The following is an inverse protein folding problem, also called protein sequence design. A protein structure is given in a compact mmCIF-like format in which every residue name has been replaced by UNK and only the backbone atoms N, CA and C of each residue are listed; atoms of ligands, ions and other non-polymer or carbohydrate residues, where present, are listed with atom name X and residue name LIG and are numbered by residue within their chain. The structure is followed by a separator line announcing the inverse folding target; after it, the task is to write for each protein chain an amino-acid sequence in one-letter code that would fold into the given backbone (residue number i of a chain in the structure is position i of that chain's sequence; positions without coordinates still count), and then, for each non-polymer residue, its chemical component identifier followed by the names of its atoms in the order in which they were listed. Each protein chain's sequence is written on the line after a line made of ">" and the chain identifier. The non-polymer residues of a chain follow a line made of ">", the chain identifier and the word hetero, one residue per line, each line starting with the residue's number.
data_IF_493448160727
#
_entry.id   IF_493448160727
#
_cell.length_a   1.000
_cell.length_b   1.000
_cell.length_c   1.000
_cell.angle_alpha   90.00
_cell.angle_beta   90.00
_cell.angle_gamma   90.00
#
_symmetry.space_group_name_H-M   'P 1'
#
loop_
_entity.id
_entity.type
_entity.pdbx_description
1 polymer ?
#
# COMPACT_ATOMS: atom_id res chain seq x y z
N UNK A 1 8.37 10.97 10.55
CA UNK A 1 7.71 10.25 9.40
C UNK A 1 8.60 9.84 8.25
N UNK A 2 8.50 8.17 8.37
CA UNK A 2 9.25 7.42 7.09
C UNK A 2 9.10 8.16 5.54
N UNK A 3 9.85 8.75 4.69
CA UNK A 3 9.64 8.97 3.27
C UNK A 3 10.40 8.36 2.54
N UNK A 4 10.10 8.45 1.19
CA UNK A 4 11.11 8.09 0.03
C UNK A 4 12.61 8.19 0.23
N UNK A 5 12.51 9.50 0.28
CA UNK A 5 14.38 9.74 0.87
C UNK A 5 14.94 9.36 1.55
N UNK A 6 14.12 8.63 2.90
CA UNK A 6 14.63 7.97 3.98
C UNK A 6 14.85 6.75 3.42
N UNK A 7 14.05 5.98 2.86
CA UNK A 7 14.17 4.86 2.38
C UNK A 7 15.72 4.92 0.96
N UNK A 8 15.77 5.86 0.50
CA UNK A 8 16.83 6.02 -0.33
C UNK A 8 18.37 5.83 0.07
N UNK A 9 18.02 6.74 1.38
CA UNK A 9 19.51 6.66 2.23
C UNK A 9 19.34 5.57 2.84
N UNK A 10 18.81 4.81 3.37
CA UNK A 10 18.72 3.27 4.15
C UNK A 10 19.48 2.20 3.12
N UNK A 11 19.18 2.55 1.37
CA UNK A 11 19.27 2.04 0.73
C UNK A 11 21.15 2.15 0.23
N UNK A 12 21.61 3.34 0.38
CA UNK A 12 22.95 3.50 0.09
C UNK A 12 23.79 3.54 1.03
N UNK A 13 23.17 3.54 2.37
CA UNK A 13 23.85 2.92 3.55
C UNK A 13 23.93 1.88 3.89
N UNK A 14 23.32 0.72 3.20
CA UNK A 14 23.61 -0.44 3.41
C UNK A 14 22.00 -1.22 4.89
N UNK A 15 21.72 -0.12 5.44
CA UNK A 15 20.47 -0.27 6.46
C UNK A 15 19.33 -0.50 6.06
N UNK A 16 18.75 -1.67 6.83
CA UNK A 16 17.85 -2.32 6.41
C UNK A 16 16.43 -1.61 7.34
N UNK A 17 15.23 -1.65 6.71
CA UNK A 17 14.24 -1.41 6.67
C UNK A 17 13.05 -2.32 7.00
N UNK A 18 11.77 -1.59 7.83
CA UNK A 18 10.70 -2.64 8.26
C UNK A 18 9.52 -2.38 6.97
N UNK A 19 9.13 -3.48 7.32
CA UNK A 19 7.63 -3.61 6.29
C UNK A 19 6.74 -4.45 6.10
N UNK A 20 5.52 -4.48 7.31
CA UNK A 20 4.90 -5.06 7.24
C UNK A 20 3.31 -4.50 7.01
N UNK A 21 2.51 -5.88 6.35
CA UNK A 21 1.31 -5.75 6.09
C UNK A 21 0.19 -5.21 7.07
N UNK A 22 -1.10 -4.36 6.68
CA UNK A 22 -1.71 -3.47 8.15
C UNK A 22 -3.11 -3.30 7.06
N UNK A 23 -3.81 -3.29 7.75
CA UNK A 23 -5.40 -3.41 7.21
C UNK A 23 -6.30 -2.78 7.90
N UNK A 24 -5.99 -2.50 9.21
CA UNK A 24 -7.52 -1.80 10.15
C UNK A 24 -6.06 -0.88 10.53
N UNK A 25 -7.16 0.48 11.80
CA UNK A 25 -6.74 1.66 12.50
C UNK A 25 -5.54 0.74 13.33
N UNK A 26 -6.20 -0.26 14.25
CA UNK A 26 -6.13 -0.53 15.14
C UNK A 26 -4.13 -1.05 15.16
N UNK A 27 -4.10 -2.30 14.41
CA UNK A 27 -3.02 -2.64 13.83
C UNK A 27 -2.00 -1.39 13.46
N UNK A 28 -2.28 -0.68 12.93
CA UNK A 28 -1.98 0.70 12.53
C UNK A 28 -1.05 1.81 13.52
N UNK A 29 -1.83 1.36 14.74
CA UNK A 29 -1.48 2.38 15.64
C UNK A 29 -0.41 1.29 16.59
N UNK A 30 -0.76 0.34 16.41
CA UNK A 30 0.79 -0.78 17.43
C UNK A 30 1.85 -0.69 16.63
N UNK A 31 1.89 -0.60 14.97
CA UNK A 31 2.83 -0.55 13.68
C UNK A 31 3.88 0.64 14.12
N UNK A 32 2.84 2.04 14.77
CA UNK A 32 3.55 3.15 14.77
C UNK A 32 3.99 3.39 16.29
N UNK A 33 3.89 2.43 17.03
CA UNK A 33 4.35 2.17 18.33
C UNK A 33 5.64 1.79 18.28
N UNK A 34 5.66 0.65 17.20
CA UNK A 34 6.94 -0.18 16.86
C UNK A 34 7.85 0.24 16.22
N UNK A 35 7.55 1.47 16.00
CA UNK A 35 8.20 2.02 14.65
C UNK A 35 8.43 1.86 13.43
N UNK A 36 7.62 0.56 12.78
CA UNK A 36 8.25 0.08 11.60
C UNK A 36 7.99 1.32 10.47
N UNK A 37 8.79 1.26 9.55
CA UNK A 37 9.03 2.09 8.49
C UNK A 37 8.59 2.24 7.70
N UNK A 38 7.50 1.08 6.68
CA UNK A 38 6.48 0.94 6.15
C UNK A 38 5.54 -0.13 6.28
N UNK A 39 4.54 0.43 5.75
CA UNK A 39 3.40 -0.21 5.86
C UNK A 39 2.26 -0.58 4.39
N UNK A 40 2.09 -1.83 3.93
CA UNK A 40 1.71 -2.40 2.68
C UNK A 40 0.15 -2.63 3.19
N UNK A 41 -0.84 -1.69 2.25
CA UNK A 41 -2.11 -2.49 2.22
C UNK A 41 -2.16 -3.25 1.10
N UNK A 42 -1.66 -4.36 1.03
CA UNK A 42 -1.97 -5.47 -0.03
C UNK A 42 -3.40 -5.86 -0.42
N UNK A 43 -3.24 -6.10 -1.97
CA UNK A 43 -4.84 -6.76 -2.19
C UNK A 43 -5.04 -8.14 -1.67
N UNK A 44 -4.21 -9.04 -1.21
CA UNK A 44 -4.06 -9.92 -0.20
C UNK A 44 -5.12 -9.80 0.98
N UNK A 45 -5.41 -8.51 1.54
CA UNK A 45 -6.82 -8.50 2.53
C UNK A 45 -8.22 -9.24 1.65
N UNK A 46 -8.30 -9.76 0.55
CA UNK A 46 -9.07 -10.09 -0.18
C UNK A 46 -9.53 -11.40 0.16
N UNK A 47 -7.85 -12.05 0.45
CA UNK A 47 -7.88 -13.57 1.33
C UNK A 47 -7.77 -13.67 2.91
N UNK A 48 -7.53 -12.50 3.37
CA UNK A 48 -7.08 -12.61 4.92
C UNK A 48 -7.84 -11.88 6.09
N UNK A 49 -8.92 -10.96 5.15
CA UNK A 49 -9.78 -10.08 5.69
C UNK A 49 -10.90 -10.09 5.12
N UNK A 50 -11.01 -10.17 3.63
CA UNK A 50 -12.48 -10.57 2.90
C UNK A 50 -13.14 -12.07 3.05
N UNK A 51 -12.10 -13.01 3.03
CA UNK A 51 -12.30 -14.34 3.15
C UNK A 51 -12.64 -14.84 1.99
N UNK A 52 -11.85 -14.45 0.50
CA UNK A 52 -11.72 -14.93 -0.26
C UNK A 52 -10.72 -15.79 -0.53
N UNK A 53 -11.18 -17.13 -1.67
CA UNK A 53 -9.94 -17.85 -2.29
C UNK A 53 -8.88 -17.25 -2.66
N UNK A 54 -9.21 -15.43 -2.97
CA UNK A 54 -8.14 -15.23 -4.04
C UNK A 54 -8.40 -13.52 -4.30
N UNK A 55 -7.53 -13.17 -4.96
CA UNK A 55 -7.08 -12.07 -4.43
C UNK A 55 -8.14 -10.82 -5.84
N UNK A 56 -8.77 -11.93 -6.97
CA UNK A 56 -9.24 -11.53 -8.13
C UNK A 56 -10.54 -10.53 -7.24
N UNK A 57 -11.12 -10.87 -6.51
CA UNK A 57 -12.31 -9.98 -6.23
C UNK A 57 -12.07 -8.70 -5.81
N UNK A 58 -11.24 -8.36 -5.04
CA UNK A 58 -10.88 -7.29 -4.88
C UNK A 58 -10.94 -5.62 -5.19
N UNK A 59 -11.91 -4.59 -4.95
CA UNK A 59 -11.95 -3.69 -5.94
C UNK A 59 -11.15 -2.38 -5.58
N UNK A 60 -11.22 -1.78 -6.05
CA UNK A 60 -9.91 -0.45 -5.76
C UNK A 60 -10.59 1.07 -4.60
N UNK A 61 -12.41 0.21 -5.11
CA UNK A 61 -13.32 0.43 -3.28
C UNK A 61 -12.39 -0.11 -1.96
N UNK A 62 -12.05 -1.06 -1.84
CA UNK A 62 -11.74 -1.95 -0.60
C UNK A 62 -10.51 -1.40 -0.84
N UNK A 63 -9.55 -1.48 -0.88
CA UNK A 63 -8.21 -1.01 -1.31
C UNK A 63 -8.11 0.47 -0.10
N UNK A 64 -9.06 1.66 -1.48
CA UNK A 64 -9.18 2.60 -0.86
C UNK A 64 -9.86 3.25 0.42
N UNK A 65 -10.69 2.01 0.90
CA UNK A 65 -11.37 1.88 2.38
C UNK A 65 -10.20 2.01 3.11
N UNK A 66 -9.27 0.23 2.92
CA UNK A 66 -8.26 0.24 4.36
C UNK A 66 -7.39 1.16 3.86
N UNK A 67 -6.73 1.81 3.07
CA UNK A 67 -5.85 2.74 3.22
C UNK A 67 -5.89 3.95 3.84
N UNK A 68 -7.77 4.78 3.86
CA UNK A 68 -8.39 5.36 4.57
C UNK A 68 -8.37 5.50 6.57
N UNK A 69 -8.17 3.95 6.37
CA UNK A 69 -8.19 4.08 7.66
C UNK A 69 -6.86 3.54 8.50
N UNK A 70 -5.96 2.87 7.72
CA UNK A 70 -4.62 3.08 7.84
C UNK A 70 -3.81 4.50 7.99
N UNK A 71 -4.04 5.78 6.91
CA UNK A 71 -3.97 6.62 7.23
C UNK A 71 -4.23 7.84 8.02
N UNK A 72 -5.50 7.96 8.90
CA UNK A 72 -5.71 8.02 9.63
C UNK A 72 -5.17 7.94 11.27
N UNK A 73 -4.75 6.51 11.37
CA UNK A 73 -3.85 6.05 12.23
C UNK A 73 -2.41 6.28 12.08
N UNK A 74 -2.12 6.41 11.05
CA UNK A 74 -0.49 6.33 11.35
C UNK A 74 0.16 7.94 10.77
N UNK A 75 1.39 8.25 11.41
CA UNK A 75 1.81 9.10 11.47
C UNK A 75 3.33 8.78 11.19
N UNK A 76 3.82 7.92 11.10
CA UNK A 76 5.33 7.24 11.26
C UNK A 76 5.38 6.79 9.99
N UNK A 77 4.70 5.57 9.26
CA UNK A 77 5.43 4.98 8.53
C UNK A 77 4.83 5.68 6.96
N UNK A 78 5.56 5.17 6.28
CA UNK A 78 5.36 4.88 4.39
C UNK A 78 4.26 4.08 3.99
N UNK A 79 2.91 5.03 3.59
CA UNK A 79 1.82 3.85 3.05
C UNK A 79 2.14 3.87 1.52
N UNK A 80 2.59 2.20 1.19
CA UNK A 80 2.49 1.60 0.04
C UNK A 80 0.89 1.15 0.02
N UNK A 81 0.43 1.37 -1.50
CA UNK A 81 -1.00 0.51 -1.35
C UNK A 81 -1.07 0.01 -2.83
N UNK A 82 -1.64 -1.42 -2.80
CA UNK A 82 -1.48 -2.27 -4.63
C UNK A 82 -2.97 -1.37 -5.34
N UNK A 83 -2.69 -1.59 -6.69
CA UNK A 83 -3.85 -1.47 -7.23
C UNK A 83 -4.06 -3.27 -7.51
N UNK A 84 -5.22 -3.15 -7.27
CA UNK A 84 -5.51 -4.66 -7.20
C UNK A 84 -5.53 -5.16 -8.54
N UNK A 85 -6.16 -6.34 -8.73
CA UNK A 85 -6.55 -7.23 -10.47
C UNK A 85 -7.18 -6.10 -11.35
N UNK A 86 -6.30 -6.33 -12.53
CA UNK A 86 -7.00 -5.64 -13.65
C UNK A 86 -7.74 -4.31 -13.32
N UNK A 87 -7.00 -3.52 -12.15
CA UNK A 87 -7.11 -2.24 -12.38
C UNK A 87 -6.70 -0.92 -13.08
N UNK A 88 -4.91 -1.21 -13.73
CA UNK A 88 -4.41 -0.72 -14.12
C UNK A 88 -4.10 -1.14 -15.64
N UNK A 89 -4.91 -1.91 -16.34
CA UNK A 89 -4.94 -2.38 -17.88
C UNK A 89 -5.02 -1.39 -18.88
N UNK A 90 -5.06 -0.31 -18.97
CA UNK A 90 -5.15 0.92 -19.52
C UNK A 90 -3.92 2.25 -18.49
N UNK A 91 -2.96 3.35 -19.31
CA UNK A 91 -2.44 4.03 -18.69
C UNK A 91 -3.97 5.14 -18.01
N UNK A 92 -4.70 5.21 -18.42
CA UNK A 92 -6.13 6.42 -17.68
C UNK A 92 -6.41 5.29 -16.62
N UNK A 93 -6.34 3.94 -16.86
CA UNK A 93 -7.35 3.19 -16.08
C UNK A 93 -6.17 3.40 -14.58
N UNK A 94 -4.96 3.34 -14.76
CA UNK A 94 -3.95 3.18 -13.41
C UNK A 94 -3.91 4.75 -13.14
N UNK A 95 -3.62 5.96 -13.69
CA UNK A 95 -3.66 6.90 -13.11
C UNK A 95 -4.35 7.00 -12.68
N UNK A 96 -6.39 7.04 -12.85
CA UNK A 96 -7.29 7.34 -12.53
C UNK A 96 -7.45 6.63 -10.85
N UNK A 97 -6.76 5.25 -10.89
CA UNK A 97 -7.28 4.69 -9.81
C UNK A 97 -5.68 4.53 -8.61
N UNK A 98 -4.72 4.68 -8.95
CA UNK A 98 -3.29 5.46 -8.46
C UNK A 98 -3.85 6.96 -8.07
N UNK A 99 -4.41 7.89 -8.09
CA UNK A 99 -4.99 8.78 -8.03
C UNK A 99 -5.98 8.60 -6.57
N UNK A 100 -6.73 7.63 -6.78
CA UNK A 100 -7.92 7.21 -5.77
C UNK A 100 -7.34 6.71 -4.42
N UNK A 101 -6.57 5.70 -4.59
CA UNK A 101 -5.51 5.63 -3.37
C UNK A 101 -4.79 6.50 -2.81
N UNK A 102 -4.28 7.25 -3.32
CA UNK A 102 -3.60 8.27 -3.40
C UNK A 102 -4.40 9.60 -2.27
N UNK A 103 -5.74 9.97 -2.71
CA UNK A 103 -6.29 10.39 -1.95
C UNK A 103 -7.00 9.41 -1.14
N UNK A 104 -6.84 8.49 -0.79
CA UNK A 104 -7.08 7.86 0.59
C UNK A 104 -6.25 7.89 1.44
N UNK A 105 -4.86 8.20 0.80
CA UNK A 105 -3.69 8.49 1.88
C UNK A 105 -2.47 7.66 1.40
N UNK A 106 -2.62 6.97 0.99
CA UNK A 106 -1.06 6.31 0.14
C UNK A 106 -0.44 7.28 0.11
N UNK A 107 1.34 7.12 0.03
CA UNK A 107 2.51 7.69 -0.19
C UNK A 107 2.46 7.22 -1.68
N UNK A 108 3.18 5.81 -1.73
CA UNK A 108 3.58 5.15 -2.84
C UNK A 108 2.45 3.91 -3.29
N UNK A 109 2.14 3.58 -4.62
CA UNK A 109 1.73 3.04 -5.27
C UNK A 109 2.32 1.78 -5.73
N UNK A 110 1.53 0.45 -5.41
CA UNK A 110 2.47 -0.96 -5.95
C UNK A 110 1.56 -1.40 -7.17
N UNK A 111 2.06 -1.87 -7.91
CA UNK A 111 1.79 -2.90 -9.56
C UNK A 111 2.13 -4.10 -9.72
N UNK A 112 1.55 -4.88 -9.61
CA UNK A 112 2.25 -6.05 -10.03
C UNK A 112 1.90 -6.80 -11.54
N UNK A 113 3.53 -7.13 -12.01
CA UNK A 113 3.43 -7.62 -13.85
C UNK A 113 4.79 -7.04 -13.99
N UNK A 114 4.44 -7.62 -15.42
CA UNK A 114 5.95 -8.05 -16.01
C UNK A 114 6.90 -6.35 -16.63
N UNK A 115 7.74 -6.68 -17.70
CA UNK A 115 8.06 -5.58 -18.36
C UNK A 115 7.39 -4.83 -18.92
N UNK A 116 5.83 -5.31 -18.99
CA UNK A 116 5.04 -4.72 -19.87
C UNK A 116 4.49 -3.67 -19.10
N UNK A 117 4.85 -3.49 -17.53
CA UNK A 117 4.09 -2.11 -16.88
C UNK A 117 4.91 -1.07 -17.14
N UNK A 118 6.41 -1.12 -17.52
CA UNK A 118 7.63 -0.36 -17.66
C UNK A 118 7.24 1.33 -18.39
N UNK A 119 6.58 0.71 -19.48
CA UNK A 119 6.49 1.86 -20.70
C UNK A 119 5.49 2.87 -20.28
#
# INVERSE_FOLDING_TARGET
>A
MTTLSTLNKFKKDGVKFTCLTCYDAMFARMMQQAEIDTILIGDSLGMVVQGHDSTLPVTVNDMAYHTANIARSNQHALILADLPFMSYVTLPDAVANSRKLMQAGAHVIKIEGGSELCD
#
